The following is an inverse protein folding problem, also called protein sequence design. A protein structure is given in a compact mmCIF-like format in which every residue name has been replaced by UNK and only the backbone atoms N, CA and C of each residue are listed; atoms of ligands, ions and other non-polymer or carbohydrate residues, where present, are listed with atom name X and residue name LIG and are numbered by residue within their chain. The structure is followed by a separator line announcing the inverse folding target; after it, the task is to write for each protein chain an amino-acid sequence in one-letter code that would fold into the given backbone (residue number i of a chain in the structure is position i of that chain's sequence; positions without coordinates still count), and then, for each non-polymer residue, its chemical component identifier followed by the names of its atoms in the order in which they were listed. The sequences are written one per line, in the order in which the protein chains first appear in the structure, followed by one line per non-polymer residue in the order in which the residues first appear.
data_IF_390694909555
#
_entry.id   IF_390694909555
#
_cell.length_a   1.000
_cell.length_b   1.000
_cell.length_c   1.000
_cell.angle_alpha   90.00
_cell.angle_beta   90.00
_cell.angle_gamma   90.00
#
_symmetry.space_group_name_H-M   'P 1'
#
loop_
_entity.id
_entity.type
_entity.pdbx_description
1 polymer ?
#
# COMPACT_ATOMS: atom_id res chain seq x y z
N UNK A 1 14.01 -9.54 89.14
CA UNK A 1 12.83 -8.28 88.84
C UNK A 1 13.81 -6.96 88.50
N UNK A 2 14.06 -6.33 87.03
CA UNK A 2 12.43 -5.93 86.61
C UNK A 2 12.56 -6.69 85.33
N UNK A 3 11.60 -6.86 84.55
CA UNK A 3 10.81 -6.35 83.75
C UNK A 3 10.89 -6.19 82.10
N UNK A 4 10.33 -6.40 81.29
CA UNK A 4 10.69 -7.01 79.82
C UNK A 4 9.99 -5.88 78.96
N UNK A 5 10.40 -6.17 77.77
CA UNK A 5 9.54 -4.97 76.79
C UNK A 5 9.95 -5.51 75.57
N UNK A 6 8.84 -5.97 75.10
CA UNK A 6 8.59 -6.64 73.36
C UNK A 6 8.39 -5.80 72.49
N UNK A 7 9.38 -5.94 71.33
CA UNK A 7 9.30 -4.97 70.50
C UNK A 7 8.01 -5.43 69.39
N UNK A 8 7.09 -4.50 69.32
CA UNK A 8 5.39 -4.53 68.38
C UNK A 8 6.20 -5.03 66.82
N UNK A 9 5.68 -5.88 66.37
CA UNK A 9 5.60 -6.60 64.86
C UNK A 9 5.05 -4.84 64.13
N UNK A 10 5.23 -4.16 63.26
CA UNK A 10 4.26 -2.83 62.49
C UNK A 10 4.02 -3.88 61.27
N UNK A 11 2.41 -4.26 61.61
CA UNK A 11 1.58 -4.21 60.27
C UNK A 11 1.08 -3.55 59.40
N UNK A 12 2.00 -3.21 58.43
CA UNK A 12 1.85 -2.65 57.18
C UNK A 12 0.25 -2.82 56.89
N UNK A 13 -0.61 -1.83 56.42
CA UNK A 13 -1.83 -1.50 56.29
C UNK A 13 -2.18 -1.82 54.77
N UNK A 14 -2.91 -3.29 54.36
CA UNK A 14 -2.69 -3.81 53.72
C UNK A 14 -4.06 -3.00 52.16
N UNK A 15 -4.49 -2.03 53.02
CA UNK A 15 -5.34 -1.23 52.10
C UNK A 15 -4.80 -0.03 50.82
N UNK A 16 -3.74 0.22 51.56
CA UNK A 16 -2.96 0.84 50.44
C UNK A 16 -2.22 0.55 49.36
N UNK A 17 -1.65 -0.67 49.43
CA UNK A 17 -1.56 -2.00 48.38
C UNK A 17 -2.59 -2.23 47.21
N UNK A 18 -3.67 -1.80 47.68
CA UNK A 18 -4.70 -2.42 46.99
C UNK A 18 -4.86 -1.63 46.23
N UNK A 19 -4.85 -0.15 46.34
CA UNK A 19 -5.70 0.95 45.46
C UNK A 19 -4.83 1.49 44.29
N UNK A 20 -3.04 1.36 45.18
CA UNK A 20 -2.29 1.31 43.63
C UNK A 20 -2.42 0.37 42.45
N UNK A 21 -2.58 -0.93 42.96
CA UNK A 21 -2.76 -2.05 42.10
C UNK A 21 -4.22 -2.29 41.22
N UNK A 22 -5.24 -1.33 41.68
CA UNK A 22 -6.48 -0.95 40.88
C UNK A 22 -6.15 -0.19 40.21
N UNK A 23 -5.38 1.38 40.23
CA UNK A 23 -5.18 2.11 39.25
C UNK A 23 -3.91 1.86 38.09
N UNK A 24 -3.12 0.72 38.20
CA UNK A 24 -2.31 0.09 37.30
C UNK A 24 -2.87 -0.62 36.82
N UNK A 25 -4.05 -1.41 37.25
CA UNK A 25 -4.60 -2.25 35.89
C UNK A 25 -5.38 -1.92 35.60
N UNK A 26 -6.16 -0.69 35.24
CA UNK A 26 -6.98 -0.16 34.91
C UNK A 26 -6.58 1.20 33.60
N UNK A 27 -5.46 0.98 33.99
CA UNK A 27 -4.61 2.10 32.67
C UNK A 27 -3.94 0.92 31.97
N UNK A 28 -3.73 -0.19 32.23
CA UNK A 28 -2.75 -0.90 31.43
C UNK A 28 -4.03 -1.42 30.64
N UNK A 29 -5.08 -1.70 31.06
CA UNK A 29 -6.21 -2.06 30.36
C UNK A 29 -6.66 -1.25 28.67
N UNK A 30 -6.90 -0.08 29.95
CA UNK A 30 -6.88 1.03 28.73
C UNK A 30 -6.16 1.61 27.76
N UNK A 31 -4.88 1.16 28.41
CA UNK A 31 -3.61 1.56 26.91
C UNK A 31 -3.54 0.22 26.33
N UNK A 32 -3.83 -0.96 26.73
CA UNK A 32 -3.43 -2.26 25.72
C UNK A 32 -5.04 -2.08 24.24
N UNK A 33 -6.81 -1.31 25.14
CA UNK A 33 -7.63 -1.25 24.14
C UNK A 33 -7.62 0.02 23.54
N UNK A 34 -6.68 1.16 23.59
CA UNK A 34 -6.27 2.22 22.70
C UNK A 34 -5.06 2.06 21.50
N UNK A 35 -4.48 1.11 22.44
CA UNK A 35 -3.76 0.29 20.98
C UNK A 35 -4.25 -0.69 19.85
N UNK A 36 -5.24 -1.37 20.73
CA UNK A 36 -6.30 -1.66 19.35
C UNK A 36 -7.09 -0.89 18.12
N UNK A 37 -7.38 0.39 19.33
CA UNK A 37 -8.23 1.07 18.63
C UNK A 37 -7.86 1.88 17.50
N UNK A 38 -6.12 2.09 17.61
CA UNK A 38 -5.83 2.70 16.91
C UNK A 38 -5.72 2.00 15.43
N UNK A 39 -5.92 0.77 15.37
CA UNK A 39 -5.41 -0.20 14.01
C UNK A 39 -6.75 -0.02 13.20
N UNK A 40 -6.90 1.64 12.81
CA UNK A 40 -7.89 1.82 11.52
C UNK A 40 -7.47 2.75 10.63
N UNK A 41 -6.27 1.99 9.90
CA UNK A 41 -6.31 3.01 8.77
C UNK A 41 -7.15 2.09 7.67
N UNK A 42 -7.53 2.80 7.01
CA UNK A 42 -8.45 2.20 5.90
C UNK A 42 -8.25 3.08 4.45
N UNK A 43 -7.08 3.26 4.01
CA UNK A 43 -6.53 2.89 2.43
C UNK A 43 -6.84 1.59 2.17
N UNK A 44 -7.72 1.51 1.47
CA UNK A 44 -7.82 0.27 0.55
C UNK A 44 -7.27 0.55 -0.70
N UNK A 45 -7.09 1.86 -0.97
CA UNK A 45 -6.37 2.48 -2.53
C UNK A 45 -4.80 2.85 -1.53
N UNK A 46 -3.73 2.19 -2.02
CA UNK A 46 -2.55 2.53 -1.50
C UNK A 46 -1.84 3.68 -3.16
N UNK A 47 -1.33 4.48 -2.56
CA UNK A 47 -0.77 5.51 -3.26
C UNK A 47 0.54 4.86 -4.14
N UNK A 48 1.02 4.36 -5.54
CA UNK A 48 2.12 4.24 -6.35
C UNK A 48 3.31 4.34 -5.22
N UNK A 49 4.12 5.04 -4.48
CA UNK A 49 4.85 5.63 -3.38
C UNK A 49 4.65 4.47 -2.64
N UNK A 50 3.74 4.23 -2.19
CA UNK A 50 3.32 3.13 -0.53
C UNK A 50 3.52 2.44 -1.10
N UNK A 51 2.46 1.56 -2.10
CA UNK A 51 3.14 0.25 -2.63
C UNK A 51 4.76 -0.07 -3.01
N UNK A 52 5.43 0.96 -3.55
CA UNK A 52 6.82 0.51 -4.26
C UNK A 52 7.54 0.90 -2.18
N UNK A 53 6.91 1.31 -1.66
CA UNK A 53 7.47 0.91 -0.22
C UNK A 53 7.59 -0.17 0.65
N UNK A 54 6.71 -0.54 0.32
CA UNK A 54 6.21 -2.18 1.07
C UNK A 54 6.85 -3.18 0.08
N UNK A 55 6.88 -2.54 -1.36
CA UNK A 55 7.88 -3.57 -2.08
C UNK A 55 8.66 -3.78 -1.90
N UNK A 56 9.61 -3.16 -1.85
CA UNK A 56 10.89 -2.90 -1.00
C UNK A 56 11.53 -4.05 0.20
N UNK A 57 12.45 -4.68 -0.41
CA UNK A 57 12.79 -5.71 0.49
C UNK A 57 12.05 -7.42 0.01
N UNK A 58 11.12 -7.08 -0.02
CA UNK A 58 10.34 -8.17 -0.39
C UNK A 58 10.81 -8.69 -2.40
N UNK A 59 10.80 -8.01 -2.77
CA UNK A 59 11.67 -7.99 -4.58
C UNK A 59 13.05 -7.01 -4.59
N UNK A 60 13.48 -7.83 -5.62
CA UNK A 60 14.78 -7.24 -6.31
C UNK A 60 14.50 -5.72 -6.94
N UNK A 61 15.54 -5.03 -6.69
CA UNK A 61 15.14 -3.47 -6.98
C UNK A 61 14.80 -3.33 -8.63
N UNK A 62 15.51 -4.08 -9.51
CA UNK A 62 15.61 -4.43 -11.44
C UNK A 62 13.96 -4.93 -11.33
N UNK A 63 12.98 -5.83 -10.74
CA UNK A 63 11.81 -6.13 -10.72
C UNK A 63 10.50 -5.27 -10.30
N UNK A 64 11.21 -3.89 -9.44
CA UNK A 64 9.75 -2.89 -8.91
C UNK A 64 9.25 -2.07 -10.00
N UNK A 65 9.85 -1.84 -11.10
CA UNK A 65 8.79 -1.13 -12.00
C UNK A 65 7.70 -2.10 -12.53
N UNK A 66 8.57 -3.51 -12.96
CA UNK A 66 7.13 -4.46 -13.27
C UNK A 66 6.27 -4.56 -11.95
N UNK A 67 6.43 -4.83 -10.79
CA UNK A 67 5.38 -4.84 -9.73
C UNK A 67 4.59 -4.02 -9.43
N UNK A 68 5.06 -2.72 -9.80
CA UNK A 68 4.19 -1.39 -9.61
C UNK A 68 2.94 -1.39 -10.68
N UNK A 69 3.69 -1.36 -12.10
CA UNK A 69 2.95 -2.12 -13.38
C UNK A 69 1.67 -2.98 -13.17
N UNK A 70 2.05 -4.07 -12.66
CA UNK A 70 0.74 -4.77 -12.36
C UNK A 70 -0.11 -4.81 -11.18
N UNK A 71 0.28 -4.06 -9.95
CA UNK A 71 -0.38 -3.46 -8.95
C UNK A 71 -1.48 -2.17 -9.70
N UNK A 72 -0.88 -1.46 -10.45
CA UNK A 72 -1.24 -0.59 -11.04
C UNK A 72 -2.65 -1.19 -12.43
N UNK A 73 -2.19 -2.12 -13.25
CA UNK A 73 -3.18 -2.48 -14.42
C UNK A 73 -3.80 -3.80 -13.91
N UNK A 74 -4.06 -4.47 -12.47
CA UNK A 74 -4.66 -5.24 -12.16
C UNK A 74 -5.72 -4.79 -11.45
N UNK A 75 -5.27 -3.76 -10.39
CA UNK A 75 -6.58 -3.07 -9.26
C UNK A 75 -6.29 -1.65 -9.04
N UNK A 76 -5.36 -0.55 -9.93
CA UNK A 76 -5.46 0.37 -9.19
C UNK A 76 -4.85 0.92 -8.38
N UNK A 77 -3.83 -0.31 -7.68
CA UNK A 77 -3.45 0.29 -6.35
C UNK A 77 -4.57 -0.38 -5.55
N UNK A 78 -5.59 -1.18 -5.65
CA UNK A 78 -6.91 -1.20 -4.58
C UNK A 78 -6.61 -2.44 -3.75
N UNK A 79 -5.89 -2.81 -2.70
CA UNK A 79 -5.56 -3.77 -1.67
C UNK A 79 -7.01 -4.21 -1.44
N UNK A 80 -8.11 -3.80 -1.76
CA UNK A 80 -9.34 -4.19 -0.95
C UNK A 80 -10.03 -5.32 -2.42
N UNK A 81 -9.88 -4.70 -3.38
CA UNK A 81 -10.36 -5.83 -4.76
C UNK A 81 -10.64 -6.80 -5.06
N UNK A 82 -11.32 -7.48 -5.51
CA UNK A 82 -11.92 -8.43 -6.00
C UNK A 82 -12.91 -8.26 -6.90
N UNK A 83 -12.05 -9.14 -8.09
CA UNK A 83 -12.56 -9.39 -9.53
C UNK A 83 -14.49 -9.60 -9.34
N UNK A 84 -15.14 -9.49 -10.44
CA UNK A 84 -16.28 -9.58 -10.70
C UNK A 84 -16.58 -11.03 -11.31
N UNK A 85 -15.68 -12.49 -10.68
CA UNK A 85 -15.57 -13.76 -11.22
C UNK A 85 -15.61 -13.53 -12.84
N UNK A 86 -14.00 -14.30 -12.63
CA UNK A 86 -13.53 -15.60 -14.06
C UNK A 86 -15.09 -16.08 -14.19
N UNK A 87 -14.44 -16.06 -15.81
CA UNK A 87 -15.70 -17.51 -16.60
C UNK A 87 -15.67 -19.07 -15.65
N UNK A 88 -14.69 -19.32 -15.17
CA UNK A 88 -14.91 -20.27 -14.03
C UNK A 88 -15.38 -20.21 -12.78
N UNK A 89 -15.69 -19.38 -12.56
CA UNK A 89 -16.16 -18.58 -10.99
C UNK A 89 -15.79 -18.44 -10.18
N UNK A 90 -13.99 -18.70 -10.38
CA UNK A 90 -12.96 -18.05 -9.84
C UNK A 90 -12.70 -16.62 -9.48
N UNK A 91 -12.42 -16.17 -8.78
CA UNK A 91 -11.92 -14.47 -8.02
C UNK A 91 -10.75 -14.49 -7.65
N UNK A 92 -10.08 -13.23 -8.36
CA UNK A 92 -9.12 -12.82 -8.44
C UNK A 92 -9.04 -11.65 -7.00
N UNK A 93 -8.12 -11.79 -5.87
CA UNK A 93 -8.31 -10.98 -5.11
C UNK A 93 -7.31 -10.03 -4.67
N UNK A 94 -7.02 -9.03 -4.49
CA UNK A 94 -6.00 -8.07 -3.62
C UNK A 94 -5.18 -7.03 -4.83
N UNK A 95 -4.26 -6.69 -4.16
CA UNK A 95 -3.52 -5.69 -5.15
C UNK A 95 -2.89 -6.01 -6.24
N UNK A 96 -2.84 -7.39 -6.00
CA UNK A 96 -2.10 -8.24 -7.23
C UNK A 96 -3.04 -8.85 -8.18
N UNK A 97 -4.18 -9.32 -7.63
CA UNK A 97 -5.27 -10.11 -8.28
C UNK A 97 -4.72 -11.62 -8.41
N UNK A 98 -4.60 -11.89 -7.33
CA UNK A 98 -3.93 -13.42 -6.79
C UNK A 98 -5.66 -14.00 -6.87
N UNK A 99 -5.60 -15.66 -8.11
CA UNK A 99 -6.83 -16.10 -8.24
C UNK A 99 -6.56 -16.96 -7.10
N UNK A 100 -8.34 -17.56 -6.69
CA UNK A 100 -8.53 -18.43 -5.39
C UNK A 100 -8.81 -19.81 -6.24
N UNK A 101 -8.53 -20.05 -7.38
CA UNK A 101 -9.28 -21.16 -7.71
C UNK A 101 -7.15 -22.26 -7.47
N UNK A 102 -6.06 -21.33 -7.58
CA UNK A 102 -5.06 -22.12 -7.08
C UNK A 102 -3.90 -21.80 -5.72
N UNK A 103 -4.32 -20.05 -5.58
CA UNK A 103 -3.17 -19.82 -4.89
C UNK A 103 -3.65 -19.63 -3.49
N UNK A 104 -5.02 -18.93 -2.85
CA UNK A 104 -5.51 -19.03 -1.38
C UNK A 104 -6.51 -19.86 -1.60
N UNK A 105 -6.93 -19.73 0.39
CA UNK A 105 -8.04 -20.09 0.66
C UNK A 105 -9.53 -19.40 0.62
N UNK A 106 -10.87 -19.84 0.63
CA UNK A 106 -11.37 -20.98 0.25
C UNK A 106 -11.37 -21.61 -1.29
N UNK A 107 -10.50 -21.24 -2.02
CA UNK A 107 -10.02 -22.13 -2.66
C UNK A 107 -9.62 -23.36 -3.05
N UNK A 108 -9.18 -24.05 -3.58
CA UNK A 108 -9.17 -25.48 -4.00
C UNK A 108 -7.54 -25.46 -3.54
N UNK A 109 -6.68 -25.45 -4.09
CA UNK A 109 -5.56 -25.80 -4.15
C UNK A 109 -4.87 -24.95 -3.29
N UNK A 110 -5.07 -23.73 -2.98
CA UNK A 110 -4.22 -23.07 -1.66
C UNK A 110 -2.57 -23.04 -1.51
N UNK A 111 -2.09 -23.31 -2.50
CA UNK A 111 -0.61 -23.12 -2.66
C UNK A 111 0.01 -22.37 -2.26
N UNK A 112 -0.76 -21.17 -1.84
CA UNK A 112 0.22 -20.32 -1.03
C UNK A 112 0.52 -20.50 0.33
N UNK A 113 -0.44 -21.30 0.91
CA UNK A 113 -1.27 -21.35 2.49
C UNK A 113 -1.67 -20.18 3.04
N UNK A 114 -2.09 -18.92 2.14
CA UNK A 114 -2.97 -18.22 2.73
C UNK A 114 -4.21 -18.12 2.67
N UNK A 115 -5.21 -16.99 3.48
CA UNK A 115 -6.60 -17.16 3.51
C UNK A 115 -6.69 -15.54 1.82
N UNK A 116 -8.01 -16.20 0.79
CA UNK A 116 -8.05 -15.23 0.10
C UNK A 116 -8.16 -13.45 1.03
N UNK A 117 -8.64 -13.52 2.40
CA UNK A 117 -8.71 -12.44 2.54
C UNK A 117 -7.25 -11.31 3.50
N UNK A 118 -6.24 -12.34 3.83
CA UNK A 118 -4.90 -12.00 3.85
C UNK A 118 -4.64 -11.22 2.74
N UNK A 119 -4.66 -12.11 1.56
CA UNK A 119 -4.29 -11.23 -0.02
C UNK A 119 -5.17 -9.72 -0.17
N UNK A 120 -6.20 -9.46 0.87
CA UNK A 120 -6.73 -7.96 0.40
C UNK A 120 -6.35 -7.26 1.98
N UNK A 121 -5.33 -7.52 2.97
CA UNK A 121 -4.94 -6.54 3.71
C UNK A 121 -4.24 -5.27 3.07
N UNK A 122 -4.22 -4.42 3.89
CA UNK A 122 -3.44 -3.14 3.48
C UNK A 122 -1.71 -3.25 3.67
N UNK A 123 -1.65 -4.55 4.49
CA UNK A 123 0.07 -5.09 4.93
C UNK A 123 0.33 -6.16 3.77
N UNK A 124 1.04 -5.74 2.66
CA UNK A 124 1.05 -6.52 1.96
C UNK A 124 1.66 -7.86 1.91
N UNK A 125 2.66 -8.38 2.91
CA UNK A 125 3.40 -9.31 2.65
C UNK A 125 3.05 -10.39 2.62
N UNK A 126 1.60 -11.46 2.93
CA UNK A 126 1.03 -12.27 2.58
C UNK A 126 0.57 -11.91 1.26
N UNK A 127 0.30 -10.75 0.60
CA UNK A 127 0.26 -10.97 -1.00
C UNK A 127 2.05 -11.19 -1.68
N UNK A 128 3.22 -10.08 -1.43
CA UNK A 128 3.95 -10.47 -2.10
C UNK A 128 4.50 -11.96 -1.53
N UNK A 129 4.84 -12.67 -0.79
CA UNK A 129 5.48 -14.00 -0.48
C UNK A 129 4.15 -14.92 -1.11
N UNK A 130 3.13 -14.75 -1.10
CA UNK A 130 1.95 -15.60 -2.52
C UNK A 130 2.66 -15.47 -3.93
N UNK A 131 2.95 -13.87 -4.40
CA UNK A 131 3.37 -13.58 -5.85
C UNK A 131 4.75 -13.90 -6.11
N UNK A 132 5.70 -13.86 -5.29
CA UNK A 132 7.45 -14.44 -5.15
C UNK A 132 6.72 -16.35 -5.35
N UNK A 133 6.25 -16.78 -4.66
CA UNK A 133 5.58 -18.35 -5.13
C UNK A 133 5.05 -18.37 -6.38
N UNK A 134 4.18 -17.69 -6.71
CA UNK A 134 3.69 -17.73 -8.06
C UNK A 134 4.94 -17.28 -9.26
N UNK A 135 5.87 -16.46 -8.87
CA UNK A 135 6.81 -16.33 -9.67
C UNK A 135 7.64 -17.46 -10.04
N UNK A 136 7.90 -17.71 -8.81
CA UNK A 136 9.18 -19.17 -8.97
C UNK A 136 8.34 -20.05 -9.73
N UNK A 137 7.28 -20.47 -10.05
CA UNK A 137 6.51 -21.24 -10.56
C UNK A 137 5.81 -21.23 -12.34
N UNK A 138 5.65 -19.82 -12.02
CA UNK A 138 4.79 -19.46 -14.08
C UNK A 138 5.74 -18.09 -14.33
N UNK A 139 6.35 -17.42 -13.34
CA UNK A 139 7.16 -15.67 -13.62
C UNK A 139 6.26 -15.02 -13.64
N UNK A 140 6.68 -13.85 -14.43
CA UNK A 140 5.58 -12.93 -14.86
C UNK A 140 4.36 -13.31 -15.98
N UNK A 141 4.47 -14.18 -16.47
CA UNK A 141 3.46 -14.43 -17.35
C UNK A 141 2.19 -14.58 -16.21
N UNK A 142 2.22 -15.20 -15.43
CA UNK A 142 1.13 -15.38 -14.30
C UNK A 142 -0.02 -14.33 -14.35
N UNK A 143 0.43 -13.21 -14.95
CA UNK A 143 -0.39 -12.19 -14.35
C UNK A 143 -0.45 -11.54 -16.24
N UNK A 144 -2.22 -11.58 -16.67
CA UNK A 144 -2.54 -11.37 -17.55
C UNK A 144 -2.15 -9.87 -18.34
N UNK A 145 -1.56 -8.84 -17.31
CA UNK A 145 -1.57 -7.57 -17.72
C UNK A 145 0.10 -7.12 -18.24
N UNK A 146 0.77 -8.69 -17.95
CA UNK A 146 1.96 -8.37 -17.82
C UNK A 146 3.01 -8.28 -19.53
N UNK A 147 2.44 -9.18 -20.49
CA UNK A 147 3.34 -9.30 -21.74
C UNK A 147 2.26 -7.76 -22.44
N UNK A 148 1.21 -7.35 -21.88
CA UNK A 148 0.59 -5.96 -22.66
C UNK A 148 1.28 -5.07 -22.32
N UNK A 149 1.18 -4.75 -21.12
CA UNK A 149 1.76 -3.66 -20.11
C UNK A 149 2.82 -3.42 -19.48
N UNK A 150 3.27 -4.54 -18.55
CA UNK A 150 4.23 -4.46 -18.29
C UNK A 150 5.72 -5.13 -18.50
N UNK A 151 5.94 -5.76 -19.23
CA UNK A 151 7.12 -6.22 -19.72
C UNK A 151 8.12 -5.67 -19.65
N UNK A 152 8.13 -4.48 -20.39
CA UNK A 152 9.11 -3.53 -20.58
C UNK A 152 9.11 -2.46 -19.98
N UNK A 153 8.25 -2.74 -18.47
CA UNK A 153 7.96 -1.18 -17.66
C UNK A 153 8.91 -0.55 -17.12
N UNK A 154 9.10 0.91 -16.88
CA UNK A 154 10.32 1.64 -16.58
C UNK A 154 9.58 2.74 -16.31
N UNK A 155 10.10 3.45 -15.30
CA UNK A 155 9.82 4.67 -14.54
C UNK A 155 8.20 4.58 -13.85
N UNK A 156 8.18 3.90 -13.62
CA UNK A 156 6.92 3.12 -12.36
C UNK A 156 7.66 3.41 -10.74
N UNK A 157 8.84 3.55 -10.56
CA UNK A 157 9.01 4.07 -9.52
C UNK A 157 9.45 4.76 -9.42
N UNK A 158 9.62 6.05 -10.62
CA UNK A 158 10.53 7.47 -10.42
C UNK A 158 9.58 8.30 -9.15
N UNK A 159 10.38 9.16 -8.67
CA UNK A 159 10.20 9.88 -7.38
C UNK A 159 9.90 9.52 -6.05
N UNK A 160 9.27 8.05 -6.17
CA UNK A 160 9.23 7.48 -4.98
C UNK A 160 10.77 7.15 -4.45
N UNK A 161 11.09 8.34 -3.70
CA UNK A 161 12.24 8.18 -2.98
C UNK A 161 12.22 6.89 -1.68
N UNK A 162 13.32 6.32 -1.18
CA UNK A 162 13.77 5.46 0.04
C UNK A 162 13.62 5.89 1.04
N UNK A 163 12.55 7.16 1.46
CA UNK A 163 13.05 7.43 2.66
C UNK A 163 13.64 8.56 3.12
N UNK A 164 14.21 9.70 2.91
CA UNK A 164 15.02 10.12 2.95
C UNK A 164 13.80 11.52 3.50
N UNK A 165 13.13 11.80 4.74
CA UNK A 165 11.98 12.71 4.86
C UNK A 165 12.31 14.13 4.83
N UNK A 166 12.48 14.13 2.93
CA UNK A 166 12.94 15.74 2.88
C UNK A 166 12.61 16.77 3.78
N UNK A 167 13.03 17.86 4.55
CA UNK A 167 13.18 18.99 5.44
C UNK A 167 11.82 19.70 4.66
N UNK A 168 11.30 20.44 4.65
CA UNK A 168 10.15 21.78 4.26
C UNK A 168 11.52 22.49 3.97
N UNK A 169 11.60 23.23 2.85
CA UNK A 169 13.03 24.13 2.31
C UNK A 169 12.13 24.97 1.63
N UNK A 170 11.44 25.56 2.05
CA UNK A 170 10.99 27.13 1.70
C UNK A 170 11.48 27.83 0.06
N UNK A 171 10.08 28.20 -0.28
CA UNK A 171 10.29 29.07 -1.81
C UNK A 171 10.81 30.19 -1.35
N UNK A 172 11.71 30.20 -1.82
CA UNK A 172 13.28 30.95 -2.46
C UNK A 172 12.96 32.26 -3.62
N UNK A 173 11.61 32.79 -3.78
CA UNK A 173 11.44 33.63 -5.02
C UNK A 173 12.90 34.90 -4.83
N UNK A 174 13.83 35.08 -5.07
CA UNK A 174 14.24 36.12 -5.16
C UNK A 174 15.21 36.23 -6.63
N UNK A 175 14.56 37.49 -7.78
CA UNK A 175 14.68 37.69 -8.36
C UNK A 175 16.22 38.51 -8.37
N UNK A 176 17.02 38.25 -9.52
CA UNK A 176 18.34 39.17 -10.72
C UNK A 176 17.68 39.53 -11.46
N UNK A 177 17.13 40.53 -11.86
CA UNK A 177 17.16 41.54 -12.84
C UNK A 177 18.47 42.03 -13.63
N UNK A 178 18.17 42.01 -14.46
CA UNK A 178 18.40 42.74 -16.05
C UNK A 178 20.10 43.03 -16.03
N UNK A 179 20.50 42.39 -17.51
CA UNK A 179 20.87 43.21 -18.33
C UNK A 179 21.59 42.71 -19.68
N UNK A 180 20.83 42.68 -20.53
CA UNK A 180 21.17 42.50 -22.05
C UNK A 180 22.46 42.07 -22.72
N UNK A 181 22.44 41.22 -23.45
CA UNK A 181 22.90 41.23 -24.63
C UNK A 181 22.36 39.73 -25.64
N UNK A 182 21.66 40.04 -26.72
CA UNK A 182 21.59 39.33 -27.90
C UNK A 182 21.75 39.82 -29.30
N UNK A 183 22.64 39.25 -29.98
CA UNK A 183 22.93 39.06 -31.42
C UNK A 183 22.21 38.81 -32.31
N UNK A 184 21.43 39.15 -33.12
CA UNK A 184 20.25 38.42 -34.12
C UNK A 184 20.79 37.87 -35.15
N UNK A 185 20.37 36.47 -35.36
CA UNK A 185 20.94 35.59 -36.55
C UNK A 185 19.63 35.10 -36.92
N UNK A 186 19.23 35.46 -38.21
CA UNK A 186 18.17 35.21 -38.61
C UNK A 186 18.21 33.51 -39.25
N UNK A 187 17.55 32.15 -38.76
CA UNK A 187 17.41 31.00 -39.58
C UNK A 187 16.42 30.76 -39.58
N UNK A 188 15.49 30.66 -40.77
CA UNK A 188 14.32 30.37 -41.34
C UNK A 188 13.61 29.30 -40.84
N UNK A 189 12.66 29.01 -40.55
CA UNK A 189 11.50 28.47 -39.96
C UNK A 189 10.82 27.95 -40.99
N UNK A 190 11.13 26.81 -41.43
CA UNK A 190 10.35 25.60 -42.37
C UNK A 190 9.17 25.09 -41.99
N UNK A 191 8.18 25.85 -42.12
CA UNK A 191 6.44 25.00 -41.74
C UNK A 191 6.90 23.60 -42.46
N UNK A 192 6.83 22.31 -42.21
CA UNK A 192 6.64 21.06 -42.07
C UNK A 192 5.30 20.75 -41.30
N UNK A 193 4.00 20.85 -42.75
CA UNK A 193 3.16 20.11 -42.08
C UNK A 193 2.55 18.55 -42.08
N UNK A 194 2.36 18.08 -41.01
CA UNK A 194 2.54 16.28 -41.46
C UNK A 194 1.29 16.10 -39.69
N UNK A 195 0.39 15.10 -39.99
CA UNK A 195 -0.75 14.71 -39.91
C UNK A 195 -0.92 14.04 -37.86
N UNK A 196 -2.38 14.86 -37.26
CA UNK A 196 -2.94 14.41 -36.13
C UNK A 196 -2.73 12.66 -36.25
N UNK A 197 -2.63 12.64 -35.26
CA UNK A 197 -3.04 10.68 -34.48
C UNK A 197 -4.55 11.21 -33.71
N UNK A 198 -5.41 11.33 -34.48
CA UNK A 198 -6.71 10.75 -33.92
C UNK A 198 -6.91 10.94 -32.00
N UNK A 199 -8.09 12.14 -31.88
CA UNK A 199 -8.21 12.66 -30.76
C UNK A 199 -9.13 11.17 -30.11
N UNK A 200 -9.03 10.17 -29.34
CA UNK A 200 -10.14 9.66 -29.08
C UNK A 200 -10.53 10.29 -27.69
N UNK A 201 -12.08 10.82 -27.83
CA UNK A 201 -12.40 11.32 -27.09
C UNK A 201 -13.25 10.53 -25.85
N UNK A 202 -12.60 10.44 -24.69
CA UNK A 202 -12.93 10.27 -23.31
C UNK A 202 -14.33 10.62 -23.29
N UNK A 203 -15.55 10.10 -23.53
CA UNK A 203 -16.57 10.59 -22.97
C UNK A 203 -16.87 9.82 -21.09
N UNK A 204 -17.14 10.79 -20.44
CA UNK A 204 -16.94 10.92 -19.60
C UNK A 204 -18.57 9.73 -18.90
N UNK A 205 -18.30 9.16 -17.97
CA UNK A 205 -19.15 7.62 -17.43
C UNK A 205 -20.24 8.41 -17.13
N UNK A 206 -21.54 8.23 -17.74
CA UNK A 206 -22.49 8.68 -17.12
C UNK A 206 -22.90 7.46 -16.27
N UNK A 207 -23.35 8.18 -14.57
CA UNK A 207 -23.80 7.39 -13.66
C UNK A 207 -25.25 7.17 -14.07
N UNK A 208 -25.63 5.66 -14.73
CA UNK A 208 -26.91 5.37 -15.07
C UNK A 208 -27.25 5.19 -13.85
N UNK A 209 -28.71 5.65 -13.25
CA UNK A 209 -29.86 4.95 -12.51
C UNK A 209 -30.06 3.89 -13.22
N UNK A 210 -30.33 3.19 -12.15
CA UNK A 210 -31.78 2.42 -12.01
C UNK A 210 -31.78 0.87 -11.25
N UNK A 211 -31.80 1.04 -10.09
CA UNK A 211 -32.87 0.26 -9.27
C UNK A 211 -34.18 -0.02 -9.85
N UNK A 212 -34.48 -1.23 -10.55
CA UNK A 212 -35.87 -1.58 -9.97
C UNK A 212 -35.87 -3.24 -9.94
N UNK A 213 -37.06 -3.43 -8.78
CA UNK A 213 -37.40 -4.39 -8.55
C UNK A 213 -38.16 -4.92 -9.42
N UNK A 214 -38.34 -6.17 -9.84
CA UNK A 214 -39.55 -7.43 -10.28
C UNK A 214 -38.77 -8.47 -9.89
#
# INVERSE_FOLDING_TARGET
MPNGIIPLSTQQSSALVMISRCRGRLIRSVAFLLILIASGSNAEILTRCEFVSQARGHFPDADLDKWTCIAHFESHFNTSAISSGNKDKSKDHGILQINDRFWCSPGIHNICGVSCKALRSENLTDTFECARTILSRQGFQAWSVYMKYCMNATGFIQGCGSGEMQPDGESGIEGVTTSANLPSIAASYRSSTSREPNQYIVEPCKITQRCELE
#
